data_IF_407565011996
#
_entry.id   IF_407565011996
#
_cell.length_a   1.000
_cell.length_b   1.000
_cell.length_c   1.000
_cell.angle_alpha   90.00
_cell.angle_beta   90.00
_cell.angle_gamma   90.00
#
_symmetry.space_group_name_H-M   'P 1'
#
loop_
_entity.id
_entity.type
_entity.pdbx_description
1 polymer ?
#
# COMPACT_ATOMS: atom_id res chain seq x y z
N UNK A 1 -26.03 -15.47 -1.60
CA UNK A 1 -24.58 -14.69 -1.95
C UNK A 1 -23.71 -15.95 -1.58
N UNK A 2 -22.90 -16.33 -2.28
CA UNK A 2 -21.49 -17.10 -1.75
C UNK A 2 -20.36 -16.47 -1.06
N UNK A 3 -19.86 -17.12 0.53
CA UNK A 3 -19.03 -16.45 0.74
C UNK A 3 -17.38 -16.20 0.14
N UNK A 4 -17.47 -14.91 0.20
CA UNK A 4 -15.73 -14.67 -0.78
C UNK A 4 -14.99 -15.22 -0.09
N UNK A 5 -14.94 -15.43 1.44
CA UNK A 5 -13.04 -15.93 2.16
C UNK A 5 -13.18 -17.26 1.49
N UNK A 6 -11.49 -17.48 1.45
CA UNK A 6 -10.65 -18.72 0.93
C UNK A 6 -11.55 -19.25 -0.41
N UNK A 7 -11.93 -18.44 -1.28
CA UNK A 7 -12.71 -18.58 -2.79
C UNK A 7 -11.23 -18.09 -3.46
N UNK A 8 -10.98 -18.39 -5.06
CA UNK A 8 -10.18 -18.04 -5.91
C UNK A 8 -10.21 -16.73 -6.10
N UNK A 9 -11.64 -16.07 -6.27
CA UNK A 9 -12.31 -14.57 -6.33
C UNK A 9 -11.61 -13.36 -5.69
N UNK A 10 -11.88 -14.32 -4.50
CA UNK A 10 -11.20 -13.21 -3.04
C UNK A 10 -9.89 -13.42 -3.23
N UNK A 11 -8.72 -14.08 -3.68
CA UNK A 11 -7.43 -14.27 -3.57
C UNK A 11 -7.32 -13.18 -5.54
N UNK A 12 -8.85 -13.64 -6.38
CA UNK A 12 -8.41 -12.42 -7.57
C UNK A 12 -8.26 -10.95 -6.93
N UNK A 13 -9.02 -10.79 -5.97
CA UNK A 13 -9.76 -9.45 -6.13
C UNK A 13 -8.36 -8.69 -4.80
N UNK A 14 -7.73 -9.18 -4.00
CA UNK A 14 -6.29 -9.01 -3.64
C UNK A 14 -5.34 -8.55 -4.54
N UNK A 15 -4.96 -9.31 -5.10
CA UNK A 15 -4.21 -9.21 -6.62
C UNK A 15 -4.77 -8.30 -7.38
N UNK A 16 -5.81 -8.13 -7.86
CA UNK A 16 -6.36 -6.83 -8.75
C UNK A 16 -6.43 -5.46 -7.81
N UNK A 17 -6.61 -5.87 -6.81
CA UNK A 17 -6.11 -4.11 -5.96
C UNK A 17 -4.84 -4.12 -5.96
N UNK A 18 -3.86 -4.92 -5.64
CA UNK A 18 -2.55 -4.43 -5.68
C UNK A 18 -1.76 -4.38 -6.95
N UNK A 19 -2.57 -4.82 -7.74
CA UNK A 19 -1.77 -4.37 -9.55
C UNK A 19 -2.39 -2.90 -9.85
N UNK A 20 -3.84 -2.67 -9.48
CA UNK A 20 -4.07 -1.41 -9.97
C UNK A 20 -3.33 -0.54 -8.73
N UNK A 21 -3.42 -0.21 -7.35
CA UNK A 21 -2.65 -0.19 -6.83
C UNK A 21 -0.92 0.70 -6.95
N UNK A 22 -0.37 -0.97 -7.56
CA UNK A 22 0.95 -0.49 -8.02
C UNK A 22 0.91 0.45 -9.43
N UNK A 23 -0.08 0.32 -10.48
CA UNK A 23 -0.43 0.69 -11.22
C UNK A 23 -0.35 2.54 -11.43
N UNK A 24 -0.74 2.59 -10.38
CA UNK A 24 -1.66 4.37 -10.23
C UNK A 24 0.07 4.64 -9.84
N UNK A 25 0.61 3.99 -8.93
CA UNK A 25 1.84 5.04 -8.34
C UNK A 25 2.95 5.06 -9.63
N UNK A 26 3.21 4.12 -10.72
CA UNK A 26 3.64 4.27 -11.76
C UNK A 26 3.75 4.92 -12.60
N UNK A 27 2.17 5.29 -12.69
CA UNK A 27 1.32 6.40 -14.27
C UNK A 27 1.94 7.48 -13.49
N UNK A 28 1.79 7.68 -11.68
CA UNK A 28 1.99 9.40 -11.20
C UNK A 28 3.37 9.30 -11.63
N UNK A 29 4.49 8.29 -11.33
CA UNK A 29 6.20 8.31 -11.19
C UNK A 29 6.29 8.92 -12.89
N UNK A 30 5.71 7.99 -13.88
CA UNK A 30 5.70 8.44 -15.05
C UNK A 30 5.66 9.54 -15.82
N UNK A 31 4.54 9.97 -14.94
CA UNK A 31 3.90 11.40 -15.34
C UNK A 31 5.15 12.50 -15.03
N UNK A 32 5.59 12.64 -14.21
CA UNK A 32 7.20 13.33 -13.53
C UNK A 32 7.72 13.24 -14.42
N UNK A 33 8.74 12.10 -14.92
CA UNK A 33 9.59 11.82 -16.30
C UNK A 33 8.97 12.50 -17.27
N UNK A 34 7.79 12.80 -17.97
CA UNK A 34 7.11 13.02 -18.85
C UNK A 34 7.22 14.57 -18.70
N UNK A 35 7.12 15.35 -17.51
CA UNK A 35 7.13 16.48 -17.52
C UNK A 35 8.14 17.04 -17.83
N UNK A 36 9.41 16.20 -16.66
CA UNK A 36 10.80 16.83 -16.67
C UNK A 36 11.19 16.57 -18.49
N UNK A 37 11.29 16.08 -19.12
CA UNK A 37 11.36 15.34 -20.37
C UNK A 37 10.59 16.34 -21.75
N UNK A 38 9.52 17.14 -21.09
CA UNK A 38 8.85 18.12 -22.09
C UNK A 38 7.76 17.84 -22.87
N UNK A 39 7.43 16.55 -22.31
CA UNK A 39 6.00 15.66 -23.21
C UNK A 39 4.87 15.80 -21.96
N UNK A 40 4.41 17.08 -22.23
CA UNK A 40 3.27 17.48 -21.13
C UNK A 40 2.03 16.73 -21.60
N UNK A 41 1.58 16.83 -22.58
CA UNK A 41 0.50 15.89 -23.07
C UNK A 41 0.47 14.27 -22.74
N UNK A 42 1.59 13.71 -22.54
CA UNK A 42 1.78 12.04 -22.29
C UNK A 42 1.73 12.29 -20.77
N UNK A 43 2.41 13.09 -19.68
CA UNK A 43 2.31 13.34 -18.84
C UNK A 43 0.64 13.16 -18.38
N UNK A 44 -0.29 14.11 -18.76
CA UNK A 44 -1.84 14.27 -18.82
C UNK A 44 -2.40 12.65 -18.91
N UNK A 45 -2.12 12.34 -20.05
CA UNK A 45 -2.29 10.69 -20.63
C UNK A 45 -1.91 9.75 -18.95
N UNK A 46 -1.06 9.94 -18.38
CA UNK A 46 -0.39 9.37 -17.15
C UNK A 46 -1.44 9.33 -16.26
N UNK A 47 -1.65 10.41 -15.81
CA UNK A 47 -2.19 11.31 -14.66
C UNK A 47 -3.77 10.92 -14.68
N UNK A 48 -4.16 11.17 -16.37
CA UNK A 48 -5.94 10.84 -16.31
C UNK A 48 -5.79 9.12 -16.14
N UNK A 49 -4.93 8.56 -16.58
CA UNK A 49 -5.04 7.25 -16.48
C UNK A 49 -4.90 6.52 -14.70
N UNK A 50 -3.98 7.38 -14.06
CA UNK A 50 -3.64 6.97 -12.72
C UNK A 50 -5.01 7.26 -12.06
N UNK A 51 -6.07 8.08 -12.40
CA UNK A 51 -6.84 8.25 -11.45
C UNK A 51 -8.05 7.09 -11.71
N UNK A 52 -8.44 6.62 -13.10
CA UNK A 52 -9.23 5.83 -12.98
C UNK A 52 -8.59 4.30 -12.24
N UNK A 53 -7.31 4.01 -12.36
CA UNK A 53 -6.83 2.99 -11.12
C UNK A 53 -7.18 3.13 -9.87
N UNK A 54 -7.33 4.43 -9.05
CA UNK A 54 -7.51 5.21 -7.70
C UNK A 54 -8.66 4.54 -8.19
N UNK A 55 -9.94 4.76 -8.80
CA UNK A 55 -11.61 4.08 -8.57
C UNK A 55 -11.35 2.67 -8.66
N UNK A 56 -10.68 2.15 -9.84
CA UNK A 56 -10.88 0.53 -10.27
C UNK A 56 -10.13 -0.15 -8.73
N UNK A 57 -9.03 0.39 -7.58
CA UNK A 57 -8.89 0.43 -6.76
C UNK A 57 -9.74 0.07 -5.22
N UNK A 58 -10.32 0.93 -5.42
CA UNK A 58 -11.29 1.24 -4.26
C UNK A 58 -12.25 0.23 -4.50
N UNK A 59 -13.27 0.11 -5.96
CA UNK A 59 -14.45 -0.88 -5.94
C UNK A 59 -13.78 -2.72 -5.83
N UNK A 60 -12.32 -2.74 -5.78
CA UNK A 60 -11.35 -3.70 -4.93
C UNK A 60 -11.94 -3.99 -3.66
N UNK A 61 -11.55 -3.07 -2.84
CA UNK A 61 -11.60 -2.95 -1.44
C UNK A 61 -13.14 -2.94 -0.90
N UNK A 62 -13.86 -1.87 -1.57
CA UNK A 62 -15.57 -2.63 -1.10
C UNK A 62 -15.33 -4.04 -1.27
N UNK A 63 -15.47 -4.88 -2.45
CA UNK A 63 -15.63 -6.01 -2.43
C UNK A 63 -15.24 -6.44 -1.29
N UNK A 64 -13.64 -6.38 -1.12
CA UNK A 64 -12.22 -6.82 0.48
C UNK A 64 -13.24 -6.89 1.48
N UNK A 65 -14.19 -5.77 2.04
CA UNK A 65 -14.63 -5.37 2.98
C UNK A 65 -15.09 -6.34 4.21
N UNK A 66 -15.50 -7.28 3.15
CA UNK A 66 -16.66 -8.77 3.86
C UNK A 66 -15.37 -9.67 4.19
N UNK A 67 -14.23 -9.84 3.77
CA UNK A 67 -12.90 -10.28 4.41
C UNK A 67 -12.34 -9.54 4.95
N UNK A 68 -11.99 -8.38 4.92
CA UNK A 68 -10.48 -7.51 5.88
C UNK A 68 -9.70 -6.93 4.76
N UNK A 69 -9.01 -6.25 5.37
CA UNK A 69 -8.03 -6.16 5.04
C UNK A 69 -6.77 -7.00 4.19
N UNK A 70 -6.64 -6.62 2.83
CA UNK A 70 -6.15 -7.67 2.39
C UNK A 70 -4.42 -7.59 2.68
N UNK A 71 -4.09 -6.75 3.32
CA UNK A 71 -2.69 -6.38 3.78
C UNK A 71 -2.33 -7.42 5.11
N UNK A 72 -3.28 -7.16 6.14
CA UNK A 72 -3.61 -7.85 7.62
C UNK A 72 -4.26 -8.58 7.49
N UNK A 73 -5.36 -8.58 6.88
CA UNK A 73 -6.46 -10.12 7.56
C UNK A 73 -7.90 -9.32 8.11
N UNK A 74 -7.38 -7.32 8.60
CA UNK A 74 -8.09 -7.35 9.91
C UNK A 74 -9.34 -6.98 9.27
N UNK A 75 -10.60 -6.70 10.09
CA UNK A 75 -11.69 -6.24 9.66
C UNK A 75 -10.92 -4.45 9.07
N UNK A 76 -12.19 -3.90 8.40
CA UNK A 76 -11.77 -2.65 7.17
C UNK A 76 -13.31 -2.26 7.51
N UNK A 77 -13.58 -0.94 6.70
CA UNK A 77 -14.80 -0.14 6.73
C UNK A 77 -15.17 0.68 8.19
N UNK A 78 -15.39 0.40 8.75
CA UNK A 78 -15.25 1.52 10.19
C UNK A 78 -14.14 1.88 10.68
N UNK A 79 -14.21 3.07 10.52
CA UNK A 79 -12.96 4.11 11.18
C UNK A 79 -12.15 3.16 12.42
N UNK A 80 -12.63 3.03 12.96
CA UNK A 80 -11.58 2.60 14.25
C UNK A 80 -11.42 0.95 13.66
N UNK A 81 -11.42 0.05 13.00
CA UNK A 81 -11.37 -0.88 12.56
C UNK A 81 -10.03 -0.38 11.43
N UNK A 82 -10.69 0.13 10.69
CA UNK A 82 -9.59 1.09 9.47
C UNK A 82 -8.27 1.01 10.77
N UNK A 83 -8.31 2.11 11.54
CA UNK A 83 -7.61 2.35 12.33
C UNK A 83 -6.39 0.85 12.91
N UNK A 84 -6.67 -0.04 13.38
CA UNK A 84 -6.48 -1.25 13.46
C UNK A 84 -5.65 -1.89 12.58
N UNK A 85 -5.89 -1.67 11.73
CA UNK A 85 -5.60 -2.62 10.37
C UNK A 85 -4.27 -1.52 10.06
N UNK A 86 -4.11 -0.50 10.18
CA UNK A 86 -3.87 1.03 9.68
C UNK A 86 -2.09 0.63 10.99
N UNK A 87 -2.69 0.40 12.01
CA UNK A 87 -1.22 0.25 13.32
C UNK A 87 -0.60 -1.48 12.80
N UNK A 88 -1.22 -2.32 12.42
CA UNK A 88 -0.97 -3.58 12.55
C UNK A 88 -0.03 -3.51 10.92
N UNK A 89 -0.61 -2.88 9.86
CA UNK A 89 0.57 -2.93 8.84
C UNK A 89 1.76 -2.40 9.08
N UNK A 90 1.48 -0.74 9.66
CA UNK A 90 2.93 0.28 10.44
C UNK A 90 3.62 -0.93 10.89
N UNK A 91 3.07 -1.28 11.89
CA UNK A 91 4.10 -2.57 12.74
C UNK A 91 4.60 -3.91 12.10
N UNK A 92 4.06 -4.21 11.42
CA UNK A 92 4.83 -5.27 10.39
C UNK A 92 5.81 -4.68 9.73
N UNK A 93 5.70 -3.43 8.88
CA UNK A 93 6.85 -2.87 7.98
C UNK A 93 8.07 -2.33 9.07
N UNK A 94 7.59 -2.17 10.38
CA UNK A 94 8.58 -1.33 10.80
C UNK A 94 9.16 -2.61 11.89
N UNK A 95 8.62 -3.44 12.03
CA UNK A 95 8.90 -4.41 13.13
C UNK A 95 9.59 -5.64 12.30
N UNK A 96 9.32 -5.85 11.24
CA UNK A 96 9.50 -7.20 10.66
C UNK A 96 10.03 -7.00 9.12
N UNK A 97 9.18 -6.05 8.08
CA UNK A 97 9.34 -6.33 6.66
C UNK A 97 10.55 -5.42 6.26
N UNK A 98 11.06 -4.43 6.88
CA UNK A 98 11.67 -3.65 6.25
C UNK A 98 13.19 -3.70 7.19
N UNK A 99 13.02 -4.17 8.15
CA UNK A 99 14.33 -4.48 9.13
C UNK A 99 15.15 -5.91 8.15
N UNK A 100 14.19 -6.65 7.95
CA UNK A 100 14.71 -8.12 7.49
C UNK A 100 15.02 -7.85 5.96
N UNK A 101 14.71 -6.78 5.06
CA UNK A 101 14.95 -6.21 3.50
C UNK A 101 16.33 -5.57 3.85
N UNK A 102 16.48 -4.53 4.67
CA UNK A 102 17.57 -4.23 4.95
C UNK A 102 18.97 -4.77 5.59
N UNK A 103 18.81 -6.03 6.27
CA UNK A 103 19.78 -7.26 6.60
C UNK A 103 20.03 -7.91 4.94
N UNK A 104 19.09 -8.14 4.11
CA UNK A 104 19.28 -8.99 3.16
C UNK A 104 19.95 -7.93 1.86
N UNK A 105 19.60 -6.36 1.77
CA UNK A 105 20.50 -5.54 1.24
C UNK A 105 21.27 -5.45 1.00
N UNK A 106 21.92 -5.43 2.58
CA UNK A 106 23.38 -5.16 3.54
C UNK A 106 24.32 -6.43 3.27
N UNK A 107 23.25 -7.89 3.06
CA UNK A 107 24.29 -8.82 2.86
C UNK A 107 24.39 -9.33 1.04
N UNK A 108 24.05 -8.82 0.61
CA UNK A 108 23.65 -8.61 -1.48
C UNK A 108 24.72 -8.12 -1.49
N UNK A 109 25.37 -6.41 -0.67
CA UNK A 109 26.20 -5.70 -1.31
C UNK A 109 25.82 -4.10 -1.25
N UNK A 110 24.16 -4.40 -0.87
CA UNK A 110 24.02 -3.12 -1.11
C UNK A 110 23.17 -2.07 -0.76
N UNK A 111 24.34 -1.26 0.24
CA UNK A 111 24.64 -0.88 1.67
C UNK A 111 23.55 0.36 0.95
N UNK A 112 23.52 1.46 -0.04
CA UNK A 112 22.48 2.31 -0.12
C UNK A 112 21.34 2.42 0.15
N UNK A 113 20.84 0.83 -0.36
CA UNK A 113 19.36 0.19 -0.24
C UNK A 113 19.49 0.05 1.05
N UNK A 114 20.20 -0.78 1.82
CA UNK A 114 19.73 -1.30 3.36
C UNK A 114 19.58 -0.43 4.14
N UNK A 115 20.38 1.21 3.82
CA UNK A 115 20.36 2.11 4.85
C UNK A 115 18.54 3.03 3.92
N UNK A 116 18.12 2.77 3.30
CA UNK A 116 16.69 3.49 2.40
C UNK A 116 16.00 2.49 3.83
N UNK A 117 16.24 1.33 3.44
CA UNK A 117 14.71 0.21 4.17
C UNK A 117 14.97 0.87 6.00
N UNK A 118 16.14 1.09 6.18
CA UNK A 118 16.30 1.56 7.75
C UNK A 118 15.36 2.93 7.56
N UNK A 119 15.53 3.54 7.14
CA UNK A 119 15.12 4.97 7.26
C UNK A 119 13.64 4.65 6.74
N UNK A 120 13.09 3.96 6.17
CA UNK A 120 11.42 3.60 5.91
C UNK A 120 10.82 3.03 7.29
N UNK A 121 11.51 2.14 8.12
CA UNK A 121 11.66 1.18 9.25
C UNK A 121 11.02 2.62 10.16
N UNK A 122 12.10 3.98 10.27
CA UNK A 122 11.49 4.44 11.26
C UNK A 122 10.08 5.26 10.71
N UNK A 123 10.36 6.12 9.85
CA UNK A 123 9.06 6.22 9.58
C UNK A 123 8.16 5.47 9.55
N UNK A 124 7.95 4.02 9.36
CA UNK A 124 6.74 3.44 9.56
C UNK A 124 6.28 3.02 10.77
N UNK A 125 7.64 3.21 11.80
CA UNK A 125 7.18 3.22 13.49
C UNK A 125 6.25 4.55 13.99
N UNK A 126 6.88 5.88 12.86
CA UNK A 126 6.10 6.73 13.59
C UNK A 126 4.43 7.45 12.93
N UNK A 127 3.96 6.23 11.73
CA UNK A 127 3.09 6.05 11.31
C UNK A 127 1.96 5.09 12.09
N UNK A 128 2.70 4.32 12.57
CA UNK A 128 2.31 3.29 13.96
C UNK A 128 1.44 4.14 14.93
N UNK A 129 2.29 4.74 15.20
CA UNK A 129 2.29 5.29 16.78
C UNK A 129 0.76 6.81 16.19
N UNK A 130 1.08 7.40 15.12
CA UNK A 130 0.28 8.28 14.91
C UNK A 130 -1.05 7.57 14.80
N UNK A 131 -1.11 6.56 14.09
CA UNK A 131 -2.47 5.80 13.96
C UNK A 131 -2.89 5.36 15.40
N UNK A 132 -2.01 5.10 16.21
CA UNK A 132 -2.32 4.57 17.90
C UNK A 132 -3.17 4.98 18.00
N UNK A 133 -2.79 6.69 18.31
CA UNK A 133 -3.11 7.65 18.86
C UNK A 133 -4.40 8.28 18.46
N UNK A 134 -4.74 8.13 17.56
CA UNK A 134 -5.64 8.72 16.35
C UNK A 134 -6.84 7.66 17.57
N UNK A 135 -6.54 6.24 17.27
CA UNK A 135 -7.27 4.98 17.93
C UNK A 135 -7.49 5.15 19.30
N UNK A 136 -6.74 5.93 19.93
CA UNK A 136 -7.26 6.10 21.18
C UNK A 136 -8.11 7.13 21.53
N UNK A 137 -8.39 8.11 20.70
CA UNK A 137 -8.58 9.40 20.93
C UNK A 137 -10.31 9.01 19.91
N UNK A 138 -10.48 8.19 19.78
CA UNK A 138 -11.94 8.02 19.00
C UNK A 138 -12.83 7.76 20.27
#
# INVERSE_FOLDING_TARGET
MPALKNTKTWENLKEAFAGESQANRRYLYFAQKADIEGYNDVSAVFRSTAEGETGHAYGHLEYLEEVGDPATGKPIGATADNLRAAVAGETHEYTDMYPGMARTAREEGFEEIAEWFETLAKAEKSHAGRFQKALDAL
#
